data_IF_747929295891
#
_entry.id   IF_747929295891
#
_cell.length_a   1.000
_cell.length_b   1.000
_cell.length_c   1.000
_cell.angle_alpha   90.00
_cell.angle_beta   90.00
_cell.angle_gamma   90.00
#
_symmetry.space_group_name_H-M   'P 1'
#
loop_
_entity.id
_entity.type
_entity.pdbx_description
1 polymer ?
#
# COMPACT_ATOMS: atom_id res chain seq x y z
N UNK A 1 13.33 33.22 -6.19
CA UNK A 1 12.43 32.86 -4.97
C UNK A 1 11.89 31.64 -4.91
N UNK A 2 11.37 30.77 -4.10
CA UNK A 2 10.98 29.41 -4.41
C UNK A 2 9.53 30.19 -3.73
N UNK A 3 8.19 29.80 -4.06
CA UNK A 3 7.04 29.92 -2.83
C UNK A 3 6.51 28.47 -2.50
N UNK A 4 5.85 28.13 -1.27
CA UNK A 4 5.07 27.35 -1.19
C UNK A 4 3.86 27.05 -2.03
N UNK A 5 2.86 26.04 -1.49
CA UNK A 5 1.42 26.23 -1.78
C UNK A 5 0.82 27.47 -1.47
N UNK A 6 0.81 27.44 -0.37
CA UNK A 6 0.34 29.18 0.22
C UNK A 6 1.13 30.44 -0.01
N UNK A 7 1.67 29.88 -0.72
CA UNK A 7 2.63 31.86 -1.53
C UNK A 7 3.43 31.95 -0.97
N UNK A 8 4.04 30.99 0.34
CA UNK A 8 5.29 31.68 1.38
C UNK A 8 6.68 31.61 0.58
N UNK A 9 7.49 32.51 0.67
CA UNK A 9 8.59 32.52 0.29
C UNK A 9 9.71 31.22 1.15
N UNK A 10 10.01 30.26 0.35
CA UNK A 10 11.14 29.70 0.11
C UNK A 10 12.33 29.51 0.08
N UNK A 11 12.93 28.75 1.23
CA UNK A 11 14.19 29.42 0.94
C UNK A 11 15.45 28.04 0.39
N UNK A 12 15.17 28.07 -0.58
CA UNK A 12 15.77 26.98 -1.47
C UNK A 12 17.54 26.24 -1.13
N UNK A 13 17.89 27.00 -0.51
CA UNK A 13 19.66 26.72 -0.07
C UNK A 13 19.64 26.43 1.01
N UNK A 14 18.45 26.74 1.94
CA UNK A 14 18.01 26.46 3.47
C UNK A 14 17.80 24.89 3.37
N UNK A 15 16.87 24.63 2.50
CA UNK A 15 16.28 23.13 2.00
C UNK A 15 17.67 21.97 2.03
N UNK A 16 18.72 22.67 0.43
CA UNK A 16 19.24 22.04 0.19
C UNK A 16 20.73 21.54 1.42
N UNK A 17 21.19 22.34 2.36
CA UNK A 17 22.02 22.48 3.50
C UNK A 17 21.14 21.55 4.42
N UNK A 18 20.13 21.43 4.97
CA UNK A 18 19.20 20.61 5.98
C UNK A 18 19.17 19.22 5.11
N UNK A 19 19.08 19.08 3.84
CA UNK A 19 19.48 17.61 3.06
C UNK A 19 20.85 17.16 3.50
N UNK A 20 22.07 18.06 3.15
CA UNK A 20 23.23 17.94 3.37
C UNK A 20 23.79 17.28 4.64
N UNK A 21 22.92 17.56 5.90
CA UNK A 21 23.27 18.00 7.24
C UNK A 21 24.58 19.43 7.59
N UNK A 22 24.92 19.85 6.90
CA UNK A 22 25.56 20.99 6.82
C UNK A 22 25.01 23.00 7.32
N UNK A 23 25.37 23.08 7.89
CA UNK A 23 25.14 24.65 8.35
C UNK A 23 24.93 25.51 6.66
N UNK A 24 23.80 26.38 6.95
CA UNK A 24 23.68 27.09 5.41
C UNK A 24 24.71 28.34 4.62
N UNK A 25 25.16 28.19 5.92
CA UNK A 25 26.27 29.10 6.13
C UNK A 25 27.58 28.50 5.26
N UNK A 26 27.85 27.33 5.32
CA UNK A 26 28.71 26.76 5.12
C UNK A 26 28.72 26.12 3.22
N UNK A 27 27.34 26.51 2.66
CA UNK A 27 26.49 25.79 1.67
C UNK A 27 26.96 27.45 0.38
N UNK A 28 28.46 26.77 -0.26
CA UNK A 28 28.43 28.45 -1.19
C UNK A 28 27.98 28.25 -2.18
N UNK A 29 26.95 27.34 -2.81
CA UNK A 29 26.36 27.43 -3.58
C UNK A 29 25.89 25.18 -4.57
N UNK A 30 25.29 24.92 -5.06
CA UNK A 30 24.90 24.11 -5.29
C UNK A 30 25.21 24.03 -7.31
N UNK A 31 26.07 23.99 -8.12
CA UNK A 31 26.58 24.17 -8.93
C UNK A 31 26.26 23.09 -9.79
N UNK A 32 24.88 23.08 -9.93
CA UNK A 32 24.23 22.47 -10.90
C UNK A 32 23.86 23.85 -12.45
N UNK A 33 24.62 23.53 -13.46
CA UNK A 33 24.02 24.94 -14.43
C UNK A 33 22.57 24.96 -14.18
N UNK A 34 22.28 26.50 -13.96
CA UNK A 34 21.19 26.69 -13.06
C UNK A 34 19.93 26.21 -13.41
N UNK A 35 19.51 25.12 -12.24
CA UNK A 35 18.13 24.56 -12.75
C UNK A 35 17.28 25.23 -12.56
N UNK A 36 15.80 25.73 -13.17
CA UNK A 36 14.43 25.57 -12.52
C UNK A 36 14.03 24.64 -12.34
N UNK A 37 13.21 24.85 -11.18
CA UNK A 37 11.89 23.70 -10.47
C UNK A 37 10.71 24.20 -10.69
N UNK A 38 10.11 22.41 -11.34
CA UNK A 38 8.43 22.04 -11.04
C UNK A 38 8.02 21.43 -10.16
N UNK A 39 7.38 21.70 -9.36
CA UNK A 39 6.44 20.53 -8.35
C UNK A 39 5.80 20.54 -8.73
N UNK A 40 4.65 19.16 -8.13
CA UNK A 40 3.89 18.13 -9.14
C UNK A 40 2.48 18.66 -9.35
N UNK A 41 2.20 19.67 -8.82
CA UNK A 41 1.14 20.60 -8.31
C UNK A 41 1.13 21.85 -9.68
N UNK A 42 2.23 22.24 -10.94
CA UNK A 42 2.24 23.31 -12.12
C UNK A 42 2.43 24.31 -11.51
N UNK A 43 2.82 25.05 -10.55
CA UNK A 43 3.63 25.90 -9.73
C UNK A 43 5.35 26.21 -10.82
N UNK A 44 5.18 27.43 -11.68
CA UNK A 44 6.20 27.90 -12.02
C UNK A 44 7.04 28.80 -11.39
N UNK A 45 8.41 28.83 -11.69
CA UNK A 45 9.34 30.39 -11.41
C UNK A 45 10.23 30.82 -12.05
N UNK A 46 10.56 32.27 -12.45
CA UNK A 46 11.26 33.06 -13.06
C UNK A 46 12.50 33.18 -12.62
N UNK A 47 13.38 33.09 -13.50
CA UNK A 47 15.03 33.68 -12.86
C UNK A 47 15.24 34.28 -14.09
N UNK A 48 16.39 35.58 -13.66
CA UNK A 48 16.70 36.62 -14.99
C UNK A 48 17.81 36.42 -15.78
N UNK A 49 17.95 37.08 -16.91
CA UNK A 49 18.81 37.21 -17.30
C UNK A 49 20.65 36.75 -17.22
N UNK A 50 21.23 36.15 -17.41
CA UNK A 50 22.70 36.02 -17.90
C UNK A 50 23.21 34.46 -17.37
N UNK A 51 23.84 33.58 -18.29
CA UNK A 51 24.95 32.73 -18.07
C UNK A 51 24.37 31.44 -18.99
N UNK A 52 25.55 31.46 -20.34
CA UNK A 52 25.51 29.81 -20.96
C UNK A 52 26.54 29.10 -20.36
N UNK A 53 26.73 27.71 -19.45
CA UNK A 53 27.79 27.00 -19.15
C UNK A 53 27.13 25.70 -20.22
N UNK A 54 28.47 25.30 -20.96
CA UNK A 54 28.60 24.38 -21.96
C UNK A 54 27.81 23.00 -20.82
N UNK A 55 26.79 22.35 -21.32
CA UNK A 55 26.10 20.99 -21.67
C UNK A 55 27.85 20.03 -21.52
N UNK A 56 27.85 19.27 -20.40
CA UNK A 56 28.09 17.97 -20.17
C UNK A 56 27.05 16.72 -20.45
N UNK A 57 27.03 16.59 -21.55
CA UNK A 57 26.15 15.05 -22.25
C UNK A 57 26.75 14.20 -21.48
N UNK A 58 25.85 13.72 -20.30
CA UNK A 58 26.15 11.98 -19.61
C UNK A 58 26.08 12.00 -18.08
N UNK A 59 24.35 12.49 -17.62
CA UNK A 59 24.06 11.43 -16.31
C UNK A 59 22.94 10.32 -16.84
N UNK A 60 23.49 9.46 -16.07
CA UNK A 60 21.94 8.46 -15.98
C UNK A 60 21.26 8.46 -14.30
N UNK A 61 20.51 7.59 -14.20
CA UNK A 61 19.76 7.19 -12.50
C UNK A 61 20.86 6.63 -11.83
N UNK A 62 20.92 7.35 -11.02
CA UNK A 62 21.65 7.00 -9.82
C UNK A 62 23.09 7.68 -9.83
N UNK A 63 23.27 8.59 -10.42
CA UNK A 63 24.47 9.54 -10.57
C UNK A 63 24.42 10.09 -8.90
N UNK A 64 26.27 10.25 -8.97
CA UNK A 64 26.48 11.27 -7.81
C UNK A 64 26.95 12.46 -7.63
N UNK A 65 26.26 13.65 -7.06
CA UNK A 65 26.73 15.04 -7.46
C UNK A 65 27.59 15.19 -6.52
N UNK A 66 28.61 16.14 -6.25
CA UNK A 66 29.71 16.37 -5.45
C UNK A 66 29.56 17.63 -5.04
N UNK A 67 29.58 17.74 -3.79
CA UNK A 67 29.16 19.02 -3.33
C UNK A 67 30.25 19.41 -2.30
N UNK A 68 30.93 20.74 -2.75
CA UNK A 68 31.67 21.68 -2.25
C UNK A 68 31.44 22.47 -0.87
N UNK A 69 32.26 22.18 0.41
CA UNK A 69 31.59 23.32 1.18
C UNK A 69 33.16 24.04 1.95
N UNK A 70 32.57 25.15 2.16
CA UNK A 70 33.43 26.16 2.63
C UNK A 70 34.69 25.62 3.74
N UNK A 71 34.26 24.96 4.27
CA UNK A 71 35.52 24.16 5.01
C UNK A 71 36.30 23.32 4.44
N UNK A 72 36.19 23.20 2.90
CA UNK A 72 36.81 22.34 2.39
C UNK A 72 36.78 20.97 2.27
N UNK A 73 35.26 20.74 2.63
CA UNK A 73 35.05 19.08 2.54
C UNK A 73 34.23 18.89 1.02
N UNK A 74 34.26 17.76 0.37
CA UNK A 74 33.22 17.24 -0.57
C UNK A 74 32.56 16.12 -0.01
N UNK A 75 31.37 16.60 -0.33
CA UNK A 75 29.99 15.66 -0.18
C UNK A 75 29.60 14.91 -1.21
N UNK A 76 28.51 13.63 -1.07
CA UNK A 76 28.14 13.10 -2.51
C UNK A 76 26.79 12.82 -2.37
N UNK A 77 26.24 13.16 -2.82
CA UNK A 77 24.59 12.92 -3.23
C UNK A 77 24.24 12.23 -4.43
N UNK A 78 23.81 10.70 -4.14
CA UNK A 78 22.86 10.18 -4.89
C UNK A 78 21.52 10.89 -5.85
N UNK A 79 21.60 10.55 -7.09
CA UNK A 79 20.32 11.67 -7.10
C UNK A 79 19.96 10.57 -8.43
N UNK A 80 18.27 10.56 -8.76
CA UNK A 80 17.21 10.09 -9.70
C UNK A 80 17.46 11.28 -10.35
N UNK A 81 17.59 11.18 -11.80
CA UNK A 81 17.24 12.25 -12.86
C UNK A 81 16.28 11.25 -13.72
N UNK A 82 14.93 11.97 -14.08
CA UNK A 82 13.91 11.67 -14.87
C UNK A 82 14.50 12.22 -16.35
N UNK A 83 14.09 11.92 -17.59
CA UNK A 83 14.86 12.10 -18.46
C UNK A 83 13.82 12.72 -18.93
N UNK A 84 12.97 13.77 -18.74
CA UNK A 84 12.51 14.64 -19.44
C UNK A 84 13.13 16.22 -19.79
N UNK A 85 13.33 16.07 -21.08
CA UNK A 85 13.94 17.29 -21.78
C UNK A 85 12.47 18.25 -22.20
N UNK A 86 12.25 19.18 -21.60
CA UNK A 86 11.42 20.21 -22.00
C UNK A 86 12.59 21.46 -22.37
N UNK A 87 12.07 21.77 -24.25
CA UNK A 87 12.61 22.82 -24.26
C UNK A 87 11.70 24.33 -24.02
N UNK A 88 12.54 24.91 -23.02
CA UNK A 88 12.36 26.32 -22.94
C UNK A 88 11.80 27.36 -23.81
N UNK A 89 11.14 28.31 -23.92
CA UNK A 89 10.70 29.46 -24.79
C UNK A 89 11.93 29.91 -25.67
N UNK A 90 12.68 29.94 -24.97
CA UNK A 90 14.44 30.53 -25.46
C UNK A 90 15.45 29.42 -26.23
N UNK A 91 14.84 27.72 -26.22
CA UNK A 91 15.66 27.19 -26.84
C UNK A 91 16.73 26.53 -25.71
N UNK A 92 16.46 26.31 -24.81
CA UNK A 92 17.31 26.07 -23.71
C UNK A 92 16.58 24.76 -22.99
N UNK A 93 17.51 23.84 -22.70
CA UNK A 93 17.07 22.37 -21.89
C UNK A 93 17.27 22.59 -20.77
N UNK A 94 15.93 21.89 -20.50
CA UNK A 94 15.92 21.89 -18.61
C UNK A 94 15.78 20.18 -18.31
N UNK A 95 16.39 20.05 -17.14
CA UNK A 95 16.45 18.78 -16.84
C UNK A 95 16.20 18.77 -15.34
N UNK A 96 14.91 17.95 -14.78
CA UNK A 96 14.53 17.35 -13.93
C UNK A 96 14.32 16.97 -12.78
N UNK A 97 15.52 16.74 -11.24
CA UNK A 97 16.37 15.93 -10.97
C UNK A 97 15.37 16.08 -9.39
N UNK A 98 15.24 14.51 -9.47
CA UNK A 98 14.01 13.55 -8.68
C UNK A 98 14.71 13.50 -7.04
N UNK A 99 14.56 14.46 -6.07
CA UNK A 99 15.38 14.17 -4.82
C UNK A 99 14.23 13.74 -3.73
N UNK A 100 12.94 12.98 -4.16
CA UNK A 100 11.99 12.41 -3.08
C UNK A 100 12.60 11.39 -2.41
N UNK A 101 13.20 10.34 -2.90
CA UNK A 101 14.07 9.21 -2.27
C UNK A 101 15.27 9.52 -1.25
N UNK A 102 16.06 11.10 -1.18
CA UNK A 102 16.91 11.77 -0.96
C UNK A 102 16.05 12.45 0.79
N UNK A 103 14.73 12.91 0.19
CA UNK A 103 14.44 13.53 1.30
C UNK A 103 13.68 12.39 2.14
N UNK A 104 12.72 11.18 2.05
CA UNK A 104 12.67 10.83 2.75
C UNK A 104 13.28 9.80 3.48
N UNK A 105 14.97 9.99 3.11
CA UNK A 105 15.85 9.39 3.91
C UNK A 105 16.64 10.47 5.10
N UNK A 106 16.19 11.33 5.16
CA UNK A 106 16.92 12.55 5.76
C UNK A 106 15.52 12.57 7.37
N UNK A 107 16.57 12.08 7.89
CA UNK A 107 15.24 12.07 9.38
C UNK A 107 15.51 13.40 10.36
N UNK A 108 16.37 14.97 9.37
CA UNK A 108 16.18 15.91 10.16
C UNK A 108 15.93 17.32 9.44
N UNK A 109 14.82 16.64 8.27
CA UNK A 109 14.15 17.25 7.53
C UNK A 109 12.63 17.77 7.62
N UNK A 110 12.29 17.60 8.67
CA UNK A 110 10.98 17.89 9.59
C UNK A 110 11.23 19.08 9.88
N UNK A 111 10.22 20.20 9.85
CA UNK A 111 10.46 21.13 10.35
C UNK A 111 10.38 20.98 12.45
N UNK A 112 11.43 21.53 13.06
CA UNK A 112 11.03 21.75 14.06
C UNK A 112 10.58 22.80 14.79
N UNK A 113 9.44 21.76 14.94
CA UNK A 113 8.22 22.56 15.90
C UNK A 113 6.55 22.23 15.83
N UNK A 114 6.48 21.29 14.75
CA UNK A 114 4.95 20.79 14.84
C UNK A 114 4.88 19.63 14.13
N UNK A 115 5.35 18.81 13.54
CA UNK A 115 5.34 17.32 12.86
C UNK A 115 5.64 16.44 13.81
N UNK A 116 6.68 16.95 14.95
CA UNK A 116 6.60 15.73 15.66
C UNK A 116 6.21 15.66 17.31
N UNK A 117 5.15 16.83 17.47
CA UNK A 117 3.96 16.92 18.22
C UNK A 117 2.96 15.98 17.60
N UNK A 118 2.79 16.28 16.54
CA UNK A 118 1.45 15.96 16.07
C UNK A 118 1.39 14.21 15.96
N UNK A 119 2.97 13.66 15.43
CA UNK A 119 2.89 11.61 15.40
C UNK A 119 2.91 11.55 16.65
N UNK A 120 3.14 12.13 17.96
CA UNK A 120 3.52 11.70 19.04
C UNK A 120 1.89 11.31 19.58
N UNK A 121 0.90 12.80 19.60
CA UNK A 121 -0.22 12.88 19.66
C UNK A 121 -1.14 11.85 19.18
N UNK A 122 -0.95 11.78 17.50
CA UNK A 122 -1.53 10.33 17.11
C UNK A 122 -1.17 9.58 17.08
N UNK A 123 0.32 9.12 18.01
CA UNK A 123 0.64 7.70 18.66
C UNK A 123 -0.37 7.43 20.02
N UNK A 124 -0.63 8.16 20.89
CA UNK A 124 -1.35 8.07 21.86
C UNK A 124 -2.73 8.01 21.25
N UNK A 125 -3.45 8.88 20.27
CA UNK A 125 -4.94 8.40 20.45
C UNK A 125 -4.99 7.49 19.62
N UNK A 126 -4.04 7.09 18.99
CA UNK A 126 -4.32 5.41 18.49
C UNK A 126 -4.19 4.83 19.39
N UNK A 127 -3.45 4.64 20.29
CA UNK A 127 -3.03 3.61 21.52
C UNK A 127 -4.72 3.64 22.24
N UNK A 128 -4.98 4.89 22.60
CA UNK A 128 -6.99 5.19 23.24
C UNK A 128 -7.94 4.64 22.23
N UNK A 129 -7.82 4.81 20.74
CA UNK A 129 -8.87 4.49 19.78
C UNK A 129 -8.57 2.43 20.14
N UNK A 130 -7.42 1.86 19.41
CA UNK A 130 -7.03 0.55 19.61
C UNK A 130 -7.68 -0.07 21.22
N UNK A 131 -7.57 0.51 22.20
CA UNK A 131 -8.30 0.16 23.82
C UNK A 131 -9.96 0.51 23.75
N UNK A 132 -10.18 1.48 23.12
CA UNK A 132 -11.52 1.74 23.61
C UNK A 132 -12.39 1.23 22.47
N UNK A 133 -11.82 0.12 21.26
CA UNK A 133 -12.40 -0.04 20.08
C UNK A 133 -12.89 0.63 18.88
N UNK A 134 -12.36 1.70 18.92
CA UNK A 134 -12.55 2.72 18.07
C UNK A 134 -12.06 3.00 16.82
N UNK A 135 -11.23 1.74 16.46
CA UNK A 135 -11.50 1.07 15.23
C UNK A 135 -12.37 0.29 14.48
N UNK A 136 -12.88 1.47 13.13
CA UNK A 136 -13.75 0.43 12.29
C UNK A 136 -12.97 -0.26 10.93
N UNK A 137 -14.25 -0.82 10.73
CA UNK A 137 -13.86 -1.65 9.42
C UNK A 137 -15.08 -1.17 8.06
N UNK A 138 -14.23 -1.41 6.79
CA UNK A 138 -14.88 -1.27 5.78
C UNK A 138 -14.77 -2.49 5.10
N UNK A 139 -15.90 -3.06 4.65
CA UNK A 139 -15.94 -4.28 3.83
C UNK A 139 -16.53 -4.27 2.65
N UNK A 140 -14.67 -4.63 1.58
CA UNK A 140 -14.88 -4.58 0.28
C UNK A 140 -15.52 -6.19 -0.09
N UNK A 141 -15.88 -5.97 -0.87
CA UNK A 141 -16.76 -7.16 -1.75
C UNK A 141 -15.10 -7.49 -3.02
N UNK A 142 -15.51 -9.00 -2.47
CA UNK A 142 -14.41 -9.96 -3.37
C UNK A 142 -15.56 -10.84 -4.26
N UNK A 143 -15.36 -10.66 -5.91
CA UNK A 143 -16.82 -11.14 -6.84
C UNK A 143 -16.39 -12.15 -7.50
N UNK A 144 -16.76 -13.71 -7.39
CA UNK A 144 -16.31 -14.65 -8.22
C UNK A 144 -16.05 -14.27 -10.08
N UNK A 145 -14.98 -13.77 -10.56
CA UNK A 145 -15.22 -13.26 -12.01
C UNK A 145 -16.08 -14.18 -12.87
N UNK A 146 -16.19 -15.45 -13.01
CA UNK A 146 -17.06 -15.90 -13.61
C UNK A 146 -18.51 -15.94 -13.72
N UNK A 147 -19.24 -16.21 -12.37
CA UNK A 147 -20.35 -15.97 -12.41
C UNK A 147 -20.84 -14.35 -11.79
N UNK A 148 -20.02 -13.84 -11.12
CA UNK A 148 -20.58 -12.60 -10.63
C UNK A 148 -20.96 -12.53 -9.06
N UNK A 149 -20.80 -13.59 -9.00
CA UNK A 149 -21.18 -14.05 -7.26
C UNK A 149 -20.40 -13.56 -6.38
N UNK A 150 -20.73 -13.38 -4.85
CA UNK A 150 -20.05 -12.82 -4.10
C UNK A 150 -19.30 -13.90 -3.44
N UNK A 151 -17.90 -13.96 -3.49
CA UNK A 151 -16.72 -14.96 -2.93
C UNK A 151 -16.63 -14.82 -1.66
N UNK A 152 -16.49 -13.30 -1.03
CA UNK A 152 -16.34 -12.38 0.51
C UNK A 152 -16.18 -11.39 0.07
N UNK A 153 -15.71 -11.03 1.71
CA UNK A 153 -14.92 -9.59 1.56
C UNK A 153 -13.52 -9.22 2.41
N UNK A 154 -13.31 -8.31 1.90
CA UNK A 154 -11.99 -8.19 2.94
C UNK A 154 -12.20 -6.80 3.71
N UNK A 155 -12.27 -6.95 4.92
CA UNK A 155 -12.19 -5.89 6.33
C UNK A 155 -11.72 -5.32 6.18
N UNK A 156 -11.04 -4.33 5.92
CA UNK A 156 -9.98 -3.04 6.06
C UNK A 156 -10.03 -1.91 7.08
N UNK A 157 -9.67 -2.04 7.75
CA UNK A 157 -9.47 -1.01 9.00
C UNK A 157 -9.56 0.19 8.59
N UNK A 158 -10.17 1.23 9.14
CA UNK A 158 -10.37 2.46 9.23
C UNK A 158 -10.46 3.22 10.74
N UNK A 159 -9.77 4.72 10.57
CA UNK A 159 -9.76 4.87 11.66
C UNK A 159 -10.06 6.54 11.47
N UNK A 160 -10.80 7.67 12.32
CA UNK A 160 -11.18 8.43 12.24
C UNK A 160 -10.30 9.31 13.47
N UNK A 161 -9.51 10.62 13.55
CA UNK A 161 -8.95 11.31 14.28
C UNK A 161 -9.33 12.61 14.05
N UNK A 162 -9.62 13.59 14.81
CA UNK A 162 -10.51 14.88 15.15
C UNK A 162 -11.30 14.83 13.60
N UNK A 163 -12.43 14.08 13.54
CA UNK A 163 -13.14 14.32 12.61
C UNK A 163 -12.56 14.43 11.53
N UNK A 164 -11.39 13.48 10.84
CA UNK A 164 -11.03 13.06 9.70
C UNK A 164 -10.20 11.65 9.43
N UNK A 165 -10.58 11.12 8.73
CA UNK A 165 -10.17 9.70 7.95
C UNK A 165 -8.97 9.83 8.01
N UNK A 166 -8.18 9.01 8.90
CA UNK A 166 -6.49 9.00 8.64
C UNK A 166 -6.49 7.82 7.39
N UNK A 167 -5.92 7.55 6.78
CA UNK A 167 -5.26 6.86 5.47
C UNK A 167 -4.65 5.51 6.51
N UNK A 168 -5.27 4.53 6.10
CA UNK A 168 -4.83 3.07 6.66
C UNK A 168 -3.15 3.36 6.42
N UNK A 169 -2.56 3.09 5.71
CA UNK A 169 -0.88 3.49 5.26
C UNK A 169 -0.29 3.94 6.87
N UNK A 170 -0.86 5.27 6.94
CA UNK A 170 -0.50 6.14 7.89
C UNK A 170 -0.35 5.47 9.26
N UNK A 171 -1.87 5.19 10.20
CA UNK A 171 -1.86 4.68 10.97
C UNK A 171 -1.08 3.08 11.57
N UNK A 172 -1.45 2.24 10.39
CA UNK A 172 -1.10 0.85 10.28
C UNK A 172 0.82 0.99 10.67
N UNK A 173 1.77 1.61 9.92
CA UNK A 173 3.12 2.19 9.98
C UNK A 173 2.55 2.75 11.29
N UNK A 174 2.27 3.43 12.03
CA UNK A 174 2.20 3.84 13.09
C UNK A 174 1.91 2.96 14.30
N UNK A 175 0.99 1.72 13.73
CA UNK A 175 0.73 0.11 15.22
C UNK A 175 2.12 -0.37 15.01
N UNK A 176 2.32 -0.58 13.77
CA UNK A 176 3.97 -1.28 13.90
C UNK A 176 5.15 -0.70 14.60
N UNK A 177 5.32 0.31 14.51
CA UNK A 177 6.82 1.37 15.48
C UNK A 177 6.43 1.00 16.54
N UNK A 178 4.56 1.38 17.10
CA UNK A 178 4.46 1.24 17.96
C UNK A 178 3.95 0.14 19.13
N UNK A 179 3.99 -0.91 18.45
CA UNK A 179 3.67 -2.36 18.66
C UNK A 179 1.91 -2.43 19.10
N UNK A 180 0.98 -2.26 18.74
CA UNK A 180 -0.06 -1.57 18.64
C UNK A 180 -0.50 -3.13 18.04
N UNK A 181 0.17 -3.92 16.68
CA UNK A 181 -0.29 -4.54 15.89
C UNK A 181 -1.01 -5.81 16.52
N UNK A 182 -1.13 -6.60 17.40
CA UNK A 182 -1.43 -7.19 18.29
C UNK A 182 -3.09 -6.95 18.74
N UNK A 183 -3.17 -5.70 19.30
CA UNK A 183 -4.54 -5.42 19.40
C UNK A 183 -5.20 -4.80 18.47
N UNK A 184 -4.80 -4.15 17.62
CA UNK A 184 -5.52 -3.81 16.10
C UNK A 184 -6.04 -4.82 15.71
N UNK A 185 -5.59 -6.03 15.13
CA UNK A 185 -5.72 -6.89 14.64
C UNK A 185 -6.83 -7.99 15.19
N UNK A 186 -6.54 -8.05 16.52
CA UNK A 186 -7.93 -8.18 17.10
C UNK A 186 -9.18 -8.07 17.32
N UNK A 187 -9.36 -6.48 17.06
CA UNK A 187 -10.13 -5.88 16.80
C UNK A 187 -10.77 -6.05 15.52
N UNK A 188 -9.96 -5.96 14.50
CA UNK A 188 -10.11 -5.90 13.26
C UNK A 188 -10.86 -7.29 12.66
N UNK A 189 -10.16 -7.90 13.38
CA UNK A 189 -10.53 -10.03 13.67
C UNK A 189 -12.46 -10.35 13.75
N UNK A 190 -12.55 -9.22 15.15
CA UNK A 190 -13.32 -9.55 15.86
C UNK A 190 -14.68 -8.89 15.48
N UNK A 191 -14.48 -8.04 14.86
CA UNK A 191 -15.25 -7.11 13.93
C UNK A 191 -16.00 -7.62 12.19
N UNK A 192 -14.51 -8.03 11.90
CA UNK A 192 -14.83 -8.94 10.89
C UNK A 192 -16.08 -10.25 10.88
N UNK A 193 -15.00 -10.77 11.92
CA UNK A 193 -16.27 -12.54 12.36
C UNK A 193 -17.64 -11.84 12.88
N UNK A 194 -18.04 -10.68 13.54
CA UNK A 194 -19.16 -10.12 13.59
C UNK A 194 -20.15 -9.71 12.72
N UNK A 195 -19.12 -8.86 11.75
CA UNK A 195 -20.02 -8.57 10.41
C UNK A 195 -20.53 -9.64 9.41
N UNK A 196 -19.61 -10.91 9.63
CA UNK A 196 -19.87 -12.24 8.91
C UNK A 196 -20.93 -12.66 9.23
N UNK A 197 -21.24 -12.49 10.69
CA UNK A 197 -21.93 -13.00 11.26
C UNK A 197 -23.55 -12.64 10.94
N UNK A 198 -23.49 -11.27 11.21
CA UNK A 198 -24.35 -10.88 11.44
C UNK A 198 -25.10 -10.71 9.64
N UNK A 199 -24.24 -10.58 8.58
CA UNK A 199 -24.79 -10.62 7.05
C UNK A 199 -25.60 -12.26 7.37
N UNK A 200 -25.09 -13.29 7.61
CA UNK A 200 -25.92 -14.89 7.82
C UNK A 200 -27.12 -14.86 8.30
N UNK A 201 -27.25 -14.63 9.66
CA UNK A 201 -28.46 -14.09 10.70
C UNK A 201 -29.26 -13.04 9.61
N UNK A 202 -29.00 -12.09 8.62
CA UNK A 202 -29.82 -11.37 7.71
C UNK A 202 -30.59 -12.41 6.49
N UNK A 203 -30.11 -13.62 6.67
CA UNK A 203 -30.48 -14.53 5.58
C UNK A 203 -29.32 -14.56 4.22
N UNK A 204 -28.27 -13.95 4.16
CA UNK A 204 -27.51 -13.83 2.95
C UNK A 204 -26.48 -14.90 3.23
N UNK A 205 -25.94 -14.74 2.03
CA UNK A 205 -24.50 -15.89 2.02
C UNK A 205 -22.82 -14.48 1.90
N UNK A 206 -22.88 -14.48 2.92
CA UNK A 206 -21.37 -13.72 2.27
C UNK A 206 -20.36 -13.96 1.62
N UNK A 207 -20.18 -15.37 2.19
CA UNK A 207 -19.25 -16.08 1.40
C UNK A 207 -17.69 -16.07 2.43
N UNK A 208 -16.79 -16.04 2.04
CA UNK A 208 -15.62 -15.53 3.40
C UNK A 208 -15.30 -13.91 3.85
N UNK A 209 -14.80 -13.90 4.82
CA UNK A 209 -14.19 -12.51 5.45
C UNK A 209 -12.37 -12.83 5.35
N UNK A 210 -11.81 -11.67 4.76
CA UNK A 210 -10.66 -11.70 4.54
C UNK A 210 -10.18 -10.43 5.35
N UNK A 211 -8.62 -10.64 6.35
CA UNK A 211 -8.11 -9.84 7.07
C UNK A 211 -6.48 -9.61 7.25
N UNK A 212 -5.91 -8.57 6.43
CA UNK A 212 -4.84 -8.39 6.86
C UNK A 212 -4.12 -9.00 8.49
N UNK A 213 -3.02 -9.79 8.06
CA UNK A 213 -2.37 -10.09 9.44
C UNK A 213 -0.45 -9.99 9.28
N UNK A 214 -0.26 -8.96 10.04
CA UNK A 214 1.54 -8.61 10.31
C UNK A 214 2.02 -9.73 10.26
N UNK A 215 3.53 -9.64 10.50
CA UNK A 215 4.72 -10.23 11.11
C UNK A 215 4.39 -9.93 12.53
N UNK A 216 4.66 -9.20 13.39
CA UNK A 216 4.15 -8.73 14.70
C UNK A 216 3.08 -9.85 15.37
N UNK A 217 2.04 -9.78 14.56
CA UNK A 217 0.81 -10.36 14.87
C UNK A 217 1.22 -11.86 14.66
N UNK A 218 1.17 -12.65 13.72
CA UNK A 218 1.66 -13.82 13.76
C UNK A 218 2.70 -14.56 14.10
N UNK A 219 3.95 -14.14 14.74
CA UNK A 219 4.63 -13.99 15.51
C UNK A 219 4.34 -14.35 17.00
N UNK A 220 3.11 -13.59 17.82
CA UNK A 220 2.56 -14.10 19.01
C UNK A 220 2.35 -15.61 19.23
N UNK A 221 2.61 -16.23 20.26
CA UNK A 221 2.73 -17.56 20.55
C UNK A 221 0.89 -18.16 20.11
N UNK A 222 0.04 -17.20 20.57
CA UNK A 222 -1.46 -17.41 21.19
C UNK A 222 -2.12 -17.12 19.77
N UNK A 223 -1.35 -16.78 18.04
CA UNK A 223 -2.06 -16.00 17.80
C UNK A 223 -2.93 -16.97 17.25
N UNK A 224 -3.15 -18.11 16.68
CA UNK A 224 -3.69 -19.53 16.44
C UNK A 224 -4.95 -19.57 17.72
N UNK A 225 -4.87 -19.94 18.80
CA UNK A 225 -5.32 -19.99 19.86
C UNK A 225 -6.48 -18.97 19.68
N UNK A 226 -6.23 -17.63 19.51
CA UNK A 226 -6.44 -16.22 19.83
C UNK A 226 -7.98 -16.47 18.84
N UNK A 227 -7.43 -16.87 17.36
CA UNK A 227 -8.34 -16.79 16.12
C UNK A 227 -9.62 -17.93 16.13
N UNK A 228 -8.97 -19.10 16.98
CA UNK A 228 -10.00 -20.46 17.32
C UNK A 228 -10.97 -19.71 18.35
N UNK A 229 -10.39 -19.08 19.10
CA UNK A 229 -11.75 -18.63 20.07
C UNK A 229 -12.44 -17.46 19.70
N UNK A 230 -12.01 -16.77 19.03
CA UNK A 230 -13.08 -15.75 18.19
C UNK A 230 -13.87 -16.57 17.22
N UNK A 231 -13.64 -17.19 16.27
CA UNK A 231 -14.22 -18.34 15.71
C UNK A 231 -15.39 -18.24 16.10
N UNK A 232 -14.71 -19.46 17.33
CA UNK A 232 -15.70 -20.23 18.34
C UNK A 232 -17.17 -18.69 18.55
N UNK A 233 -16.91 -18.17 19.37
CA UNK A 233 -17.49 -16.94 19.71
C UNK A 233 -18.08 -16.13 18.95
N UNK A 234 -18.22 -16.55 17.58
CA UNK A 234 -18.73 -16.05 16.63
C UNK A 234 -19.68 -17.02 16.25
N UNK A 235 -19.68 -18.45 16.09
CA UNK A 235 -20.15 -19.45 15.17
C UNK A 235 -19.65 -19.51 13.87
N UNK A 236 -18.29 -18.50 13.42
CA UNK A 236 -18.15 -18.83 12.24
C UNK A 236 -17.04 -20.00 11.87
N UNK A 237 -17.60 -20.66 10.90
CA UNK A 237 -16.48 -21.63 10.13
C UNK A 237 -14.90 -21.38 9.82
N UNK A 238 -13.89 -22.01 10.46
CA UNK A 238 -12.70 -21.56 10.11
C UNK A 238 -12.41 -21.48 8.75
N UNK A 239 -13.08 -22.11 7.71
CA UNK A 239 -13.05 -22.06 5.96
C UNK A 239 -13.59 -20.71 5.09
N UNK A 240 -14.33 -19.89 6.65
CA UNK A 240 -15.16 -18.47 5.96
C UNK A 240 -13.80 -17.76 6.08
N UNK A 241 -12.59 -17.74 7.37
CA UNK A 241 -11.88 -16.63 7.52
C UNK A 241 -10.63 -16.85 6.40
N UNK A 242 -10.03 -16.04 6.10
CA UNK A 242 -9.25 -16.15 4.86
C UNK A 242 -7.81 -14.75 5.56
N UNK A 243 -6.71 -15.27 6.00
CA UNK A 243 -5.86 -14.15 6.80
C UNK A 243 -4.74 -14.10 5.26
N UNK A 244 -4.69 -12.49 5.17
CA UNK A 244 -3.60 -12.34 3.99
C UNK A 244 -2.39 -11.57 4.78
N UNK A 245 -1.26 -12.20 4.06
CA UNK A 245 0.09 -11.62 4.70
C UNK A 245 0.59 -11.37 2.79
N UNK A 246 1.70 -10.35 3.61
CA UNK A 246 2.44 -10.06 2.03
C UNK A 246 3.62 -10.42 2.48
N UNK A 247 3.96 -10.48 1.04
CA UNK A 247 5.68 -11.42 0.65
C UNK A 247 7.01 -11.23 1.62
N UNK A 248 6.82 -10.26 2.27
CA UNK A 248 7.67 -9.81 3.64
C UNK A 248 7.51 -10.54 4.85
N UNK A 249 6.27 -10.87 4.93
CA UNK A 249 6.11 -11.27 6.16
C UNK A 249 6.59 -12.83 6.07
N UNK A 250 5.92 -13.06 5.01
CA UNK A 250 6.60 -14.78 4.47
C UNK A 250 8.24 -15.06 4.74
N UNK A 251 8.80 -13.82 4.15
CA UNK A 251 10.83 -13.72 4.46
C UNK A 251 10.97 -13.70 5.66
N UNK A 252 10.26 -13.10 7.44
CA UNK A 252 10.88 -12.53 8.17
C UNK A 252 11.50 -13.98 8.43
N UNK A 253 13.02 -13.36 9.36
CA UNK A 253 13.75 -14.21 10.37
C UNK A 253 13.04 -15.35 11.27
N UNK A 254 11.99 -14.73 11.74
CA UNK A 254 11.03 -15.68 12.93
C UNK A 254 10.39 -17.30 12.17
N UNK A 255 10.92 -17.46 11.13
CA UNK A 255 10.55 -18.55 10.54
C UNK A 255 9.99 -19.89 10.74
N UNK A 256 10.07 -19.96 11.77
CA UNK A 256 10.14 -21.21 12.64
C UNK A 256 8.22 -20.66 13.66
N UNK A 257 8.64 -19.98 14.27
CA UNK A 257 7.02 -19.30 14.78
C UNK A 257 6.39 -19.08 14.03
N UNK A 258 6.26 -17.93 12.98
CA UNK A 258 5.39 -18.17 12.19
C UNK A 258 4.60 -19.16 11.07
N UNK A 259 5.64 -20.21 10.89
CA UNK A 259 5.60 -21.37 10.45
C UNK A 259 4.47 -22.14 11.45
N UNK A 260 5.00 -22.16 12.63
CA UNK A 260 3.74 -23.21 13.52
C UNK A 260 2.62 -22.23 13.72
N UNK A 261 2.45 -21.11 13.55
CA UNK A 261 1.30 -20.51 13.79
C UNK A 261 0.66 -20.90 12.24
N UNK A 262 1.16 -20.46 10.92
CA UNK A 262 0.81 -20.42 10.14
C UNK A 262 -0.01 -22.16 9.55
N UNK A 263 1.09 -22.96 10.06
CA UNK A 263 0.41 -24.83 10.69
C UNK A 263 -0.44 -24.58 11.35
N UNK A 264 -0.46 -24.12 12.41
CA UNK A 264 -1.92 -23.96 13.09
C UNK A 264 -2.97 -24.01 12.69
N UNK A 265 -3.42 -22.60 12.06
CA UNK A 265 -4.59 -22.43 11.21
C UNK A 265 -4.90 -22.91 9.61
N UNK A 266 -3.97 -23.16 9.35
CA UNK A 266 -4.30 -24.16 8.51
C UNK A 266 -4.87 -25.45 9.08
N UNK A 267 -4.25 -25.99 10.05
CA UNK A 267 -5.20 -27.47 10.85
C UNK A 267 -6.44 -27.05 11.25
N UNK A 268 -6.45 -25.85 11.25
CA UNK A 268 -7.83 -25.05 11.93
C UNK A 268 -8.73 -24.95 10.63
N UNK A 269 -8.18 -24.97 9.63
CA UNK A 269 -8.96 -25.17 8.17
C UNK A 269 -9.14 -23.14 7.74
N UNK A 270 -8.56 -22.60 8.23
CA UNK A 270 -8.18 -20.93 8.23
C UNK A 270 -7.71 -20.93 6.83
N UNK A 271 -8.10 -20.21 5.66
CA UNK A 271 -7.37 -19.98 4.41
C UNK A 271 -6.24 -19.32 4.70
N UNK A 272 -5.29 -18.99 3.81
CA UNK A 272 -4.01 -18.07 3.52
C UNK A 272 -3.84 -17.64 2.74
N UNK A 273 -3.90 -16.35 2.27
CA UNK A 273 -3.95 -15.63 1.30
C UNK A 273 -2.06 -15.00 1.26
N UNK A 274 -1.27 -14.74 0.13
CA UNK A 274 -0.22 -14.11 -0.23
C UNK A 274 -0.96 -12.64 -0.84
N UNK A 275 -0.55 -11.51 -0.52
CA UNK A 275 -1.02 -10.26 -0.98
C UNK A 275 0.34 -9.53 -1.32
N UNK A 276 0.40 -8.58 -1.91
CA UNK A 276 1.31 -7.96 -3.03
C UNK A 276 1.77 -8.89 -4.00
N UNK A 277 1.69 -9.96 -4.42
CA UNK A 277 2.51 -10.98 -5.22
C UNK A 277 2.80 -10.28 -6.57
N UNK A 278 4.36 -10.56 -6.86
CA UNK A 278 5.37 -9.73 -7.59
C UNK A 278 5.75 -8.51 -7.21
N UNK A 279 5.74 -7.88 -5.90
CA UNK A 279 6.53 -6.72 -5.78
C UNK A 279 7.92 -7.25 -5.17
N UNK A 280 7.48 -8.08 -4.33
CA UNK A 280 8.53 -8.50 -3.22
C UNK A 280 9.90 -10.14 -3.94
N UNK A 281 10.48 -10.60 -2.90
CA UNK A 281 11.22 -11.81 -3.20
C UNK A 281 10.63 -12.98 -2.93
N UNK A 282 9.36 -13.53 -2.62
CA UNK A 282 8.88 -14.41 -2.28
C UNK A 282 9.23 -15.78 -3.69
N UNK A 283 10.29 -16.78 -3.51
CA UNK A 283 10.03 -17.65 -4.20
C UNK A 283 8.97 -18.44 -4.26
N UNK A 284 8.83 -19.45 -5.25
CA UNK A 284 7.85 -20.58 -5.84
C UNK A 284 8.05 -21.58 -4.40
N UNK A 285 8.87 -21.66 -3.87
CA UNK A 285 9.41 -22.55 -2.47
C UNK A 285 8.88 -22.25 -1.43
N UNK A 286 8.48 -20.43 -1.20
CA UNK A 286 7.91 -20.56 0.35
C UNK A 286 6.33 -20.98 -0.26
N UNK A 287 5.97 -20.64 -1.65
CA UNK A 287 4.61 -20.78 -1.52
C UNK A 287 3.93 -22.16 -1.31
N UNK A 288 4.65 -23.34 -2.01
CA UNK A 288 4.46 -24.58 -1.47
C UNK A 288 4.76 -25.06 0.07
N UNK A 289 5.71 -24.68 0.65
CA UNK A 289 6.28 -24.69 1.93
C UNK A 289 5.10 -24.52 2.86
N UNK A 290 4.62 -23.16 2.73
CA UNK A 290 3.34 -22.37 3.71
C UNK A 290 2.21 -22.61 3.12
N UNK A 291 1.80 -23.75 1.95
CA UNK A 291 0.61 -23.62 1.62
C UNK A 291 -1.07 -22.92 1.67
N UNK A 292 0.03 -21.90 0.75
CA UNK A 292 -0.76 -20.66 0.41
C UNK A 292 -2.24 -21.24 -0.60
N UNK A 293 -3.18 -20.98 -0.22
CA UNK A 293 -4.56 -20.98 -0.98
C UNK A 293 -5.03 -20.12 -1.78
N UNK A 294 -4.24 -18.84 -1.88
CA UNK A 294 -4.91 -18.08 -2.66
C UNK A 294 -3.38 -16.69 -2.91
N UNK A 295 -3.49 -16.28 -4.66
CA UNK A 295 -2.56 -15.90 -4.82
C UNK A 295 -3.29 -14.16 -5.10
N UNK A 296 -2.96 -13.17 -4.53
CA UNK A 296 -3.36 -11.90 -4.49
C UNK A 296 -2.36 -10.93 -5.39
N UNK A 297 -2.77 -10.48 -7.16
CA UNK A 297 -2.19 -9.70 -7.59
C UNK A 297 -2.35 -8.11 -7.55
N UNK A 298 -1.40 -7.33 -7.49
CA UNK A 298 -1.09 -6.07 -7.08
C UNK A 298 -2.13 -5.43 -7.91
N UNK A 299 -2.81 -4.28 -7.51
CA UNK A 299 -3.10 -3.45 -8.36
C UNK A 299 -2.70 -2.83 -9.74
N UNK A 300 -0.97 -2.73 -9.13
CA UNK A 300 0.03 -2.03 -10.37
C UNK A 300 0.16 -2.68 -11.56
N UNK A 301 -0.30 -3.90 -11.61
CA UNK A 301 -0.18 -4.87 -12.58
C UNK A 301 -1.87 -5.05 -13.41
N UNK A 302 -3.11 -4.71 -12.58
CA UNK A 302 -3.70 -4.81 -13.11
C UNK A 302 -4.58 -3.24 -13.60
N UNK A 303 -3.60 -2.42 -13.24
CA UNK A 303 -4.10 -0.90 -13.99
C UNK A 303 -3.43 -0.62 -15.56
N UNK A 304 -2.47 -1.84 -15.71
CA UNK A 304 -2.15 -1.93 -16.89
C UNK A 304 -2.87 -2.59 -18.11
N UNK A 305 -3.51 -3.63 -17.71
CA UNK A 305 -4.22 -4.33 -18.58
C UNK A 305 -5.75 -3.78 -19.15
N UNK A 306 -5.91 -4.37 -20.73
CA UNK A 306 -5.40 -5.38 -21.36
C UNK A 306 -4.42 -3.82 -22.53
N UNK A 307 -4.25 -3.35 -21.82
CA UNK A 307 -3.24 -1.71 -22.93
C UNK A 307 -1.72 -1.99 -23.00
N UNK A 308 -1.47 -2.36 -21.65
CA UNK A 308 0.26 -2.68 -21.79
C UNK A 308 0.70 -4.42 -21.54
N UNK A 309 1.06 -4.47 -22.75
CA UNK A 309 1.56 -5.86 -23.05
C UNK A 309 2.22 -6.70 -21.61
N UNK A 310 3.08 -5.57 -21.34
CA UNK A 310 3.81 -6.43 -20.39
C UNK A 310 3.07 -6.47 -18.98
N UNK A 311 2.17 -6.20 -18.33
CA UNK A 311 1.37 -6.19 -17.61
C UNK A 311 0.66 -7.45 -17.90
N UNK A 312 0.05 -7.60 -19.36
CA UNK A 312 -0.76 -8.54 -19.73
C UNK A 312 -0.37 -10.31 -19.89
N UNK A 313 1.59 -9.97 -19.93
CA UNK A 313 2.05 -10.97 -19.74
C UNK A 313 2.19 -11.42 -18.37
N UNK A 314 2.36 -10.59 -17.38
CA UNK A 314 2.71 -10.83 -16.28
C UNK A 314 1.21 -11.49 -15.69
N UNK A 315 -0.01 -10.83 -15.86
CA UNK A 315 -0.70 -10.96 -15.47
C UNK A 315 -1.41 -12.47 -15.37
N UNK A 316 -1.14 -12.91 -16.68
CA UNK A 316 -1.60 -14.23 -17.07
C UNK A 316 -0.85 -15.24 -16.84
N UNK A 317 1.06 -14.60 -16.39
CA UNK A 317 1.32 -16.26 -16.09
C UNK A 317 0.98 -16.17 -14.55
N UNK A 318 0.83 -15.06 -13.83
CA UNK A 318 0.71 -15.47 -12.35
C UNK A 318 -0.62 -16.51 -12.43
N UNK A 319 -2.04 -16.01 -12.77
CA UNK A 319 -3.05 -17.05 -13.25
C UNK A 319 -2.52 -18.42 -13.41
N UNK A 320 -1.84 -18.27 -14.48
CA UNK A 320 -1.38 -19.70 -15.31
C UNK A 320 -0.74 -20.36 -13.50
N UNK A 321 0.39 -19.69 -13.01
CA UNK A 321 0.74 -20.39 -12.18
C UNK A 321 0.18 -20.42 -10.55
N UNK A 322 -0.71 -19.52 -10.17
CA UNK A 322 -1.52 -19.81 -8.84
C UNK A 322 -2.72 -21.41 -9.35
N UNK A 323 -2.45 -21.01 -10.33
CA UNK A 323 -3.82 -22.83 -11.11
C UNK A 323 -2.62 -23.84 -10.98
N UNK A 324 -1.24 -23.58 -11.74
CA UNK A 324 -0.34 -24.85 -11.71
C UNK A 324 -0.09 -25.51 -10.32
N UNK A 325 -0.15 -24.72 -9.03
CA UNK A 325 -0.16 -24.98 -7.79
C UNK A 325 -1.29 -25.08 -6.84
N UNK A 326 -2.39 -25.48 -7.52
CA UNK A 326 -3.74 -25.49 -6.03
C UNK A 326 -4.25 -23.88 -5.95
N UNK A 327 -3.67 -22.70 -6.53
CA UNK A 327 -4.45 -21.80 -5.18
C UNK A 327 -5.29 -20.99 -6.44
N UNK A 328 -6.00 -20.41 -5.86
CA UNK A 328 -7.12 -19.77 -6.34
C UNK A 328 -6.10 -18.05 -6.94
N UNK A 329 -6.58 -17.51 -7.89
CA UNK A 329 -6.34 -16.08 -7.86
C UNK A 329 -7.24 -15.36 -8.00
N UNK A 330 -6.83 -14.18 -7.00
CA UNK A 330 -7.55 -12.71 -6.88
C UNK A 330 -6.81 -11.50 -7.65
N UNK A 331 -7.39 -10.74 -8.50
CA UNK A 331 -7.05 -9.79 -8.91
C UNK A 331 -7.66 -8.44 -8.38
N UNK A 332 -6.95 -7.39 -7.64
CA UNK A 332 -7.08 -6.33 -7.23
C UNK A 332 -7.15 -5.11 -8.19
N UNK A 333 -8.02 -4.11 -7.68
CA UNK A 333 -7.83 -2.52 -7.99
C UNK A 333 -8.92 -2.97 -10.07
N UNK A 334 -9.23 -3.22 -9.89
CA UNK A 334 -10.31 -3.75 -11.20
C UNK A 334 -11.19 -2.37 -11.35
N UNK A 335 -10.89 -1.46 -12.12
CA UNK A 335 -11.55 -0.03 -12.10
C UNK A 335 -12.56 0.19 -13.53
N UNK A 336 -11.84 -0.87 -14.66
CA UNK A 336 -12.81 -0.85 -15.78
C UNK A 336 -13.07 -2.64 -16.65
N UNK A 337 -14.18 -1.87 -17.27
CA UNK A 337 -14.91 -3.15 -17.73
C UNK A 337 -13.78 -4.13 -18.92
N UNK A 338 -13.05 -3.26 -19.26
CA UNK A 338 -11.96 -3.91 -20.36
C UNK A 338 -11.04 -4.96 -19.68
N UNK A 339 -10.76 -4.35 -17.97
CA UNK A 339 -9.95 -5.08 -16.83
C UNK A 339 -10.16 -6.24 -16.38
N UNK A 340 -12.12 -6.12 -16.37
CA UNK A 340 -12.89 -7.34 -15.84
C UNK A 340 -12.80 -8.02 -17.08
N UNK A 341 -12.64 -7.87 -18.10
CA UNK A 341 -12.95 -8.81 -19.57
C UNK A 341 -12.07 -9.65 -19.91
N UNK A 342 -10.72 -8.92 -19.98
CA UNK A 342 -9.72 -9.53 -19.69
C UNK A 342 -9.67 -10.72 -18.55
N UNK A 343 -9.65 -10.56 -17.68
CA UNK A 343 -9.20 -11.36 -16.02
C UNK A 343 -10.61 -12.42 -16.34
N UNK A 344 -11.51 -12.18 -16.95
CA UNK A 344 -12.43 -13.39 -17.26
C UNK A 344 -12.02 -14.45 -18.35
N UNK A 345 -11.92 -13.50 -19.32
CA UNK A 345 -10.67 -14.15 -20.85
C UNK A 345 -9.80 -15.43 -20.41
N UNK A 346 -8.79 -14.46 -19.30
CA UNK A 346 -7.65 -15.61 -18.72
C UNK A 346 -8.14 -16.66 -17.64
N UNK A 347 -9.99 -16.48 -16.95
CA UNK A 347 -10.34 -17.39 -16.28
C UNK A 347 -9.72 -17.03 -14.70
N UNK A 348 -9.24 -15.73 -14.57
CA UNK A 348 -9.17 -14.75 -13.16
C UNK A 348 -10.42 -15.79 -12.33
N UNK A 349 -10.02 -16.07 -10.91
CA UNK A 349 -11.15 -17.14 -10.00
C UNK A 349 -12.29 -15.37 -9.59
N UNK A 350 -11.57 -14.61 -8.91
CA UNK A 350 -11.86 -13.55 -8.47
C UNK A 350 -11.39 -12.32 -8.40
N UNK A 351 -12.17 -11.37 -8.27
CA UNK A 351 -12.01 -9.77 -8.59
C UNK A 351 -12.50 -8.94 -7.17
N UNK A 352 -11.34 -8.30 -7.03
CA UNK A 352 -11.91 -6.76 -6.13
C UNK A 352 -11.02 -5.63 -7.02
N UNK A 353 -12.26 -4.80 -6.18
CA UNK A 353 -12.07 -3.13 -7.39
C UNK A 353 -13.19 -2.28 -7.12
N UNK A 354 -13.10 -0.95 -7.52
CA UNK A 354 -14.36 -0.12 -7.07
C UNK A 354 -14.88 0.19 -8.63
N UNK A 355 -14.76 -0.62 -9.44
CA UNK A 355 -15.81 -1.53 -10.14
C UNK A 355 -16.95 -2.27 -9.99
N UNK A 356 -16.54 -3.07 -9.10
CA UNK A 356 -17.01 -4.53 -8.63
C UNK A 356 -17.73 -4.23 -7.07
N UNK A 357 -17.28 -3.08 -6.09
CA UNK A 357 -17.77 -2.33 -5.51
C UNK A 357 -16.67 -1.62 -4.58
N UNK A 358 -16.77 -0.49 -3.87
CA UNK A 358 -16.17 0.28 -3.40
C UNK A 358 -16.23 -0.38 -1.55
N UNK A 359 -14.89 -0.23 -0.89
CA UNK A 359 -14.77 -0.40 0.81
C UNK A 359 -15.95 0.18 1.50
N UNK A 360 -17.19 -0.67 2.33
CA UNK A 360 -18.26 0.35 3.20
C UNK A 360 -18.66 -0.20 4.42
N UNK A 361 -19.91 0.50 4.78
CA UNK A 361 -19.82 -0.03 6.15
C UNK A 361 -20.40 -1.23 5.78
N UNK A 362 -20.60 -1.66 6.84
CA UNK A 362 -21.51 -3.62 6.78
C UNK A 362 -23.36 -3.07 6.91
N UNK A 363 -24.04 -1.69 6.75
CA UNK A 363 -24.98 -1.38 6.39
C UNK A 363 -25.06 -1.17 4.99
N UNK A 364 -24.00 -0.65 4.63
CA UNK A 364 -23.82 -0.34 3.13
C UNK A 364 -23.30 -1.95 1.94
N UNK A 365 -22.66 -2.85 3.05
CA UNK A 365 -22.68 -3.95 2.22
C UNK A 365 -23.63 -4.68 2.19
N UNK A 366 -24.34 -4.94 3.15
CA UNK A 366 -25.57 -5.98 3.42
C UNK A 366 -26.87 -5.15 2.08
N UNK A 367 -26.69 -3.67 2.37
CA UNK A 367 -27.73 -3.14 1.12
C UNK A 367 -26.97 -3.77 -0.50
N UNK A 368 -25.22 -3.80 -0.58
CA UNK A 368 -24.82 -4.40 -1.74
C UNK A 368 -25.55 -5.91 -2.35
N UNK A 369 -25.47 -6.53 -1.05
CA UNK A 369 -25.29 -8.21 -0.99
C UNK A 369 -27.40 -8.33 -1.64
N UNK A 370 -28.22 -7.36 -0.79
CA UNK A 370 -29.52 -7.36 -1.34
C UNK A 370 -29.72 -6.96 -2.79
N UNK A 371 -28.84 -6.16 -3.17
CA UNK A 371 -29.13 -5.96 -4.65
C UNK A 371 -28.50 -6.83 -6.01
N UNK A 372 -27.44 -7.62 -5.55
CA UNK A 372 -27.17 -8.60 -6.00
C UNK A 372 -28.30 -9.66 -6.26
N UNK A 373 -28.65 -10.14 -4.75
CA UNK A 373 -29.79 -11.68 -5.04
C UNK A 373 -31.00 -11.11 -5.85
N UNK A 374 -31.39 -9.95 -5.80
CA UNK A 374 -32.33 -9.30 -6.93
C UNK A 374 -31.89 -9.20 -8.25
N UNK A 375 -30.93 -8.38 -8.55
CA UNK A 375 -30.23 -8.65 -10.25
C UNK A 375 -30.59 -10.18 -10.38
N UNK A 376 -30.52 -11.49 -9.95
CA UNK A 376 -29.90 -12.65 -10.06
C UNK A 376 -31.50 -13.37 -10.47
N UNK A 377 -32.83 -12.71 -9.70
CA UNK A 377 -33.86 -13.05 -9.32
C UNK A 377 -34.50 -13.07 -11.02
N UNK A 378 -34.28 -11.61 -11.53
CA UNK A 378 -34.48 -10.52 -12.89
C UNK A 378 -33.88 -11.25 -14.22
N UNK A 379 -32.85 -12.06 -13.92
CA UNK A 379 -31.88 -12.72 -14.74
C UNK A 379 -31.99 -14.02 -15.29
N UNK A 380 -33.01 -14.84 -14.29
CA UNK A 380 -33.04 -16.11 -14.70
C UNK A 380 -34.75 -16.44 -15.08
#
# INVERSE_FOLDING_TARGET
MLHDEHGRVVDANAIAANILGIDREDLIGIDAGTPYWRLENGAHAEVGDRFQPPLPANHHNGDVIAIHTRSGGVRQLKVSVQPYAFAGRDGSMVCLIDLTDAWRRCRRCAPADDASYDARHMAEALRDAVRRDEIEIALQPQIRIATGEIAGFEALARWRWQERDVPPEQFIALAEQTGLMPDLGRNVLRRALFARRIMVQAGYDPGGVAINASAAELSQADYASMVCRLLDRQGVSPHHLEIEITENVLLERAATALARTLDALHALGVRIALDDFGTGYASLKHLKQFRINRLKIDRSFVTGIPGNADDTVIVRAMIDLAHDLDMDMVAEGIETTEQLAFLAEHRCDVGQGFLLGRPASLEQARAFMASQTHQRQDAG
#
